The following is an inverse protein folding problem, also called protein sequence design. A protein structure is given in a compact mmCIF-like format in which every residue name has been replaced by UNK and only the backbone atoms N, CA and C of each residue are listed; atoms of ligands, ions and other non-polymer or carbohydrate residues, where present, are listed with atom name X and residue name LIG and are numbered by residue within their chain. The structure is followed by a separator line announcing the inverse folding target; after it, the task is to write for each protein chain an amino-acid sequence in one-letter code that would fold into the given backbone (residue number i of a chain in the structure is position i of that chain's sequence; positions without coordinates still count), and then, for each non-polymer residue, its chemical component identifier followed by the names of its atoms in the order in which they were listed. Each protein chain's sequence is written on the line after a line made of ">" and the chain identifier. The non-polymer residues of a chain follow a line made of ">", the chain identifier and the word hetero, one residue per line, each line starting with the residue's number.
data_IF_141584351036
#
_entry.id   IF_141584351036
#
_cell.length_a   1.000
_cell.length_b   1.000
_cell.length_c   1.000
_cell.angle_alpha   90.00
_cell.angle_beta   90.00
_cell.angle_gamma   90.00
#
_symmetry.space_group_name_H-M   'P 1'
#
loop_
_entity.id
_entity.type
_entity.pdbx_description
1 polymer ?
#
# COMPACT_ATOMS: atom_id res chain seq x y z
N UNK A 1 26.62 10.06 -12.80
CA UNK A 1 24.96 11.09 -13.04
C UNK A 1 23.94 9.74 -13.80
N UNK A 2 24.03 9.22 -14.58
CA UNK A 2 23.26 7.95 -14.82
C UNK A 2 23.11 6.78 -14.07
N UNK A 3 23.20 6.18 -12.96
CA UNK A 3 23.11 5.44 -12.27
C UNK A 3 22.16 5.91 -11.04
N UNK A 4 22.78 6.97 -10.71
CA UNK A 4 21.56 7.51 -9.70
C UNK A 4 20.57 7.88 -10.16
N UNK A 5 20.43 8.47 -11.48
CA UNK A 5 19.03 8.42 -11.57
C UNK A 5 18.24 7.24 -11.81
N UNK A 6 18.82 6.60 -12.50
CA UNK A 6 18.23 4.77 -12.89
C UNK A 6 18.05 4.49 -11.63
N UNK A 7 18.43 4.48 -10.36
CA UNK A 7 18.22 4.18 -8.93
C UNK A 7 17.10 4.71 -8.84
N UNK A 8 16.93 6.39 -8.52
CA UNK A 8 15.65 6.94 -8.22
C UNK A 8 14.69 6.64 -8.95
N UNK A 9 14.59 6.71 -10.26
CA UNK A 9 13.32 6.19 -11.22
C UNK A 9 13.10 4.86 -10.86
N UNK A 10 13.77 3.62 -10.48
CA UNK A 10 13.62 3.00 -9.78
C UNK A 10 13.05 2.54 -8.25
N UNK A 11 13.07 3.28 -7.65
CA UNK A 11 12.51 3.73 -6.74
C UNK A 11 11.23 4.23 -6.80
N UNK A 12 10.96 5.37 -7.37
CA UNK A 12 9.74 5.75 -7.66
C UNK A 12 8.56 4.97 -8.33
N UNK A 13 9.17 4.74 -8.87
CA UNK A 13 8.42 3.50 -10.49
C UNK A 13 7.84 2.61 -8.84
N UNK A 14 8.82 1.76 -8.08
CA UNK A 14 8.28 0.78 -7.20
C UNK A 14 7.54 0.94 -6.00
N UNK A 15 7.71 2.67 -5.04
CA UNK A 15 7.13 3.38 -4.52
C UNK A 15 5.22 3.61 -5.36
N UNK A 16 5.20 3.91 -6.13
CA UNK A 16 4.29 4.31 -7.12
C UNK A 16 3.40 3.48 -7.40
N UNK A 17 3.64 2.07 -7.43
CA UNK A 17 3.22 0.92 -7.98
C UNK A 17 2.65 -0.03 -6.56
N UNK A 18 3.44 0.40 -5.82
CA UNK A 18 3.06 -0.21 -3.83
C UNK A 18 1.69 0.99 -3.33
N UNK A 19 1.59 1.77 -3.98
CA UNK A 19 0.72 3.28 -3.79
C UNK A 19 -0.09 2.61 -4.29
N UNK A 20 -0.84 2.65 -5.47
CA UNK A 20 -2.03 2.51 -6.82
C UNK A 20 -2.14 0.85 -6.53
N UNK A 21 -1.69 -0.19 -6.04
CA UNK A 21 -2.28 -1.29 -5.72
C UNK A 21 -3.45 -1.81 -4.87
N UNK A 22 -3.38 -0.40 -3.92
CA UNK A 22 -4.56 -0.13 -3.25
C UNK A 22 -5.64 0.81 -3.41
N UNK A 23 -5.45 1.38 -4.48
CA UNK A 23 -6.51 2.29 -5.08
C UNK A 23 -7.86 1.46 -5.16
N UNK A 24 -7.70 0.36 -6.21
CA UNK A 24 -9.01 -0.50 -6.35
C UNK A 24 -9.94 -0.57 -5.39
N UNK A 25 -8.96 -1.26 -4.18
CA UNK A 25 -9.69 -1.55 -3.22
C UNK A 25 -10.71 -0.39 -2.26
N UNK A 26 -10.22 1.00 -2.00
CA UNK A 26 -11.22 1.94 -1.73
C UNK A 26 -11.73 2.64 -2.87
N UNK A 27 -12.09 2.09 -3.77
CA UNK A 27 -12.98 2.51 -4.95
C UNK A 27 -14.76 2.41 -4.22
N UNK A 28 -14.55 0.84 -3.87
CA UNK A 28 -16.18 0.18 -3.26
C UNK A 28 -16.43 1.20 -2.17
N UNK A 29 -15.97 1.88 -1.38
CA UNK A 29 -16.32 1.91 -0.01
C UNK A 29 -16.71 3.87 -0.85
N UNK A 30 -17.19 4.50 -1.71
CA UNK A 30 -17.49 5.50 -2.35
C UNK A 30 -19.71 5.74 -1.56
N UNK A 31 -19.62 4.35 -2.50
CA UNK A 31 -21.42 4.08 -2.67
C UNK A 31 -21.91 3.63 -1.38
N UNK A 32 -21.30 3.72 -0.14
CA UNK A 32 -21.66 2.75 0.77
C UNK A 32 -23.21 3.63 1.63
N UNK A 33 -23.85 2.60 2.00
CA UNK A 33 -24.90 2.49 2.72
C UNK A 33 -25.22 2.48 3.79
N UNK A 34 -24.37 2.05 4.44
CA UNK A 34 -24.16 1.39 5.76
C UNK A 34 -22.91 2.55 6.65
N UNK A 35 -23.34 2.84 8.30
CA UNK A 35 -22.23 3.12 8.40
C UNK A 35 -20.93 2.05 8.93
N UNK A 36 -19.71 2.88 8.56
CA UNK A 36 -18.38 1.78 8.59
C UNK A 36 -18.55 2.15 10.40
N UNK A 37 -17.31 0.32 10.72
CA UNK A 37 -17.48 0.35 12.22
C UNK A 37 -16.05 0.95 12.28
N UNK A 38 -16.67 1.43 14.11
CA UNK A 38 -15.67 2.11 14.91
C UNK A 38 -14.29 1.21 14.83
N UNK A 39 -14.17 -0.06 15.23
CA UNK A 39 -13.38 -1.10 15.06
C UNK A 39 -13.08 -1.83 14.54
N UNK A 40 -11.89 -1.83 13.42
CA UNK A 40 -11.27 -2.29 12.23
C UNK A 40 -10.17 -3.02 12.47
N UNK A 41 -9.63 -3.26 13.61
CA UNK A 41 -8.55 -4.13 14.24
C UNK A 41 -8.30 -5.30 13.33
N UNK A 42 -9.40 -6.40 12.91
CA UNK A 42 -9.25 -7.79 13.21
C UNK A 42 -9.77 -7.24 11.38
N UNK A 43 -9.66 -6.68 10.56
CA UNK A 43 -10.11 -5.82 9.22
C UNK A 43 -8.75 -5.96 8.80
N UNK A 44 -8.19 -5.07 9.64
CA UNK A 44 -6.43 -4.46 9.45
C UNK A 44 -5.84 -5.70 8.88
N UNK A 45 -6.08 -6.48 9.88
CA UNK A 45 -4.94 -8.24 9.61
C UNK A 45 -5.45 -8.55 8.49
N UNK A 46 -7.26 -8.57 8.02
CA UNK A 46 -7.24 -9.01 6.37
C UNK A 46 -6.44 -8.48 5.53
N UNK A 47 -6.81 -7.17 5.38
CA UNK A 47 -5.75 -6.34 4.39
C UNK A 47 -4.15 -6.43 4.28
N UNK A 48 -3.71 -6.81 5.79
CA UNK A 48 -2.18 -7.13 5.88
C UNK A 48 -1.78 -8.20 4.77
N UNK A 49 -2.97 -9.48 5.54
CA UNK A 49 -2.94 -10.36 4.76
C UNK A 49 -2.87 -11.09 3.19
N UNK A 50 -4.40 -9.93 2.82
CA UNK A 50 -4.39 -9.75 1.29
C UNK A 50 -3.51 -9.17 0.31
N UNK A 51 -2.67 -7.98 0.95
CA UNK A 51 -1.39 -7.44 0.40
C UNK A 51 -0.44 -8.25 0.77
N UNK A 52 0.01 -8.55 1.15
CA UNK A 52 1.20 -9.68 1.60
C UNK A 52 0.69 -11.34 0.70
N UNK A 53 -0.70 -11.45 0.56
CA UNK A 53 -1.05 -12.66 -0.79
C UNK A 53 -0.90 -12.39 -1.92
N UNK A 54 -1.04 -10.97 -2.25
CA UNK A 54 -0.96 -10.07 -3.68
C UNK A 54 0.50 -10.41 -3.88
N UNK A 55 1.95 -9.62 -3.10
CA UNK A 55 2.81 -9.58 -3.21
C UNK A 55 3.19 -10.67 -3.69
N UNK A 56 3.09 -12.11 -2.73
CA UNK A 56 3.86 -13.22 -2.90
C UNK A 56 3.37 -13.69 -4.17
N UNK A 57 1.80 -13.88 -4.86
CA UNK A 57 1.45 -14.03 -6.21
C UNK A 57 2.38 -13.24 -7.31
N UNK A 58 2.80 -12.09 -6.89
CA UNK A 58 3.05 -11.53 -7.97
C UNK A 58 4.68 -11.98 -8.14
N UNK A 59 5.24 -12.29 -7.14
CA UNK A 59 7.06 -12.84 -7.17
C UNK A 59 7.27 -13.90 -8.09
N UNK A 60 6.05 -14.37 -8.48
CA UNK A 60 5.84 -15.76 -9.61
C UNK A 60 5.98 -15.28 -11.31
N UNK A 61 5.67 -13.88 -11.53
CA UNK A 61 5.55 -13.30 -12.69
C UNK A 61 6.34 -12.32 -12.88
N UNK A 62 6.60 -11.60 -11.90
CA UNK A 62 7.92 -10.43 -11.71
C UNK A 62 8.89 -10.49 -10.95
N UNK A 63 9.75 -9.70 -11.68
CA UNK A 63 10.43 -9.54 -10.00
C UNK A 63 10.36 -9.05 -8.80
N UNK A 64 10.85 -9.47 -7.80
CA UNK A 64 10.48 -9.43 -6.20
C UNK A 64 10.68 -7.44 -5.96
N UNK A 65 11.59 -7.17 -6.61
CA UNK A 65 12.06 -5.61 -6.76
C UNK A 65 12.83 -4.91 -7.57
N UNK A 66 12.59 -3.66 -8.34
CA UNK A 66 13.33 -3.26 -8.83
C UNK A 66 14.34 -2.31 -8.02
N UNK A 67 14.22 -1.82 -6.99
CA UNK A 67 15.29 -1.47 -6.33
C UNK A 67 16.70 -2.54 -6.04
N UNK A 68 17.84 -1.55 -6.61
CA UNK A 68 19.07 -2.14 -6.28
C UNK A 68 19.88 -1.88 -5.02
N UNK A 69 19.18 -0.53 -4.51
CA UNK A 69 19.92 -0.23 -3.29
C UNK A 69 19.48 -0.75 -1.81
N UNK A 70 20.46 -1.42 -0.93
CA UNK A 70 19.41 -1.76 0.15
C UNK A 70 18.84 -0.89 1.16
N UNK A 71 19.32 0.82 1.06
CA UNK A 71 19.15 1.66 1.93
C UNK A 71 17.78 1.83 1.72
N UNK A 72 17.41 2.06 0.23
CA UNK A 72 16.50 2.48 -0.45
C UNK A 72 15.57 1.39 -0.38
N UNK A 73 15.62 0.43 -0.07
CA UNK A 73 14.58 -0.96 -0.05
C UNK A 73 13.62 -0.82 1.60
N UNK A 74 14.74 -0.36 2.17
CA UNK A 74 14.68 0.23 3.46
C UNK A 74 13.82 1.48 3.72
N UNK A 75 13.68 2.28 3.16
CA UNK A 75 12.93 3.26 2.92
C UNK A 75 11.88 3.17 2.29
N UNK A 76 11.69 2.03 1.70
CA UNK A 76 10.60 1.94 0.62
C UNK A 76 9.45 1.41 2.12
N UNK A 77 10.06 0.39 2.30
CA UNK A 77 9.43 -0.53 3.71
C UNK A 77 8.56 0.24 4.12
N UNK A 78 9.44 1.60 5.00
CA UNK A 78 8.35 2.91 5.76
C UNK A 78 7.78 3.64 4.77
N UNK A 79 8.39 4.31 3.88
CA UNK A 79 7.82 5.32 3.00
C UNK A 79 6.27 4.88 2.48
N UNK A 80 6.23 3.68 1.83
CA UNK A 80 5.24 3.42 0.96
C UNK A 80 3.85 2.98 1.94
N UNK A 81 4.06 2.70 3.26
CA UNK A 81 2.79 2.50 3.84
C UNK A 81 2.15 3.55 4.20
N UNK A 82 3.48 4.38 4.77
CA UNK A 82 2.32 5.93 4.91
C UNK A 82 2.44 6.77 3.86
N UNK A 83 2.96 6.66 2.69
CA UNK A 83 1.94 7.56 1.73
C UNK A 83 1.02 6.48 0.90
N UNK A 84 0.66 5.37 1.34
CA UNK A 84 -0.65 4.48 0.84
C UNK A 84 -1.84 5.47 2.03
N UNK A 85 -1.48 5.15 3.24
CA UNK A 85 -2.21 5.73 4.04
C UNK A 85 -2.77 7.08 4.01
N UNK A 86 -1.34 7.86 3.96
CA UNK A 86 -2.04 9.23 3.86
C UNK A 86 -3.29 9.65 2.57
N UNK A 87 -2.62 8.84 1.50
CA UNK A 87 -3.23 8.83 0.12
C UNK A 87 -4.84 8.32 0.05
N UNK A 88 -4.90 7.86 1.03
CA UNK A 88 -6.14 6.55 0.74
C UNK A 88 -7.05 7.40 2.44
N UNK A 89 -6.46 7.93 3.27
CA UNK A 89 -7.03 9.08 4.02
C UNK A 89 -7.37 10.56 3.17
N UNK A 90 -6.84 10.67 2.09
CA UNK A 90 -6.47 12.02 1.39
C UNK A 90 -8.38 12.13 0.66
N UNK A 91 -8.57 10.40 -0.31
CA UNK A 91 -9.37 9.95 -0.73
C UNK A 91 -10.68 10.06 0.02
N UNK A 92 -10.73 9.19 0.90
CA UNK A 92 -11.40 9.28 2.05
C UNK A 92 -12.35 10.24 2.96
N UNK A 93 -11.70 11.46 3.16
CA UNK A 93 -11.96 12.81 3.64
C UNK A 93 -12.65 13.05 2.32
N UNK A 94 -12.27 13.14 1.31
CA UNK A 94 -12.91 14.13 0.22
C UNK A 94 -14.10 12.95 -0.12
N UNK A 95 -14.41 11.83 -0.09
CA UNK A 95 -15.87 11.06 -0.07
C UNK A 95 -16.19 11.22 1.03
N UNK A 96 -16.25 11.52 2.28
CA UNK A 96 -16.82 12.07 3.39
C UNK A 96 -17.66 13.24 3.72
N UNK A 97 -17.34 14.33 2.90
CA UNK A 97 -17.89 15.08 2.52
C UNK A 97 -19.12 15.12 1.69
N UNK A 98 -19.42 14.06 1.02
CA UNK A 98 -20.64 13.48 0.32
C UNK A 98 -21.62 13.00 1.18
N UNK A 99 -20.66 11.26 1.18
CA UNK A 99 -21.19 10.36 2.43
C UNK A 99 -20.57 10.71 3.90
N UNK A 100 -21.51 10.48 4.45
CA UNK A 100 -21.15 10.13 5.84
C UNK A 100 -21.32 9.15 7.01
N UNK A 101 -21.18 8.32 6.03
CA UNK A 101 -20.78 7.26 6.47
C UNK A 101 -19.30 6.46 6.35
N UNK A 102 -18.42 6.93 5.82
CA UNK A 102 -17.37 6.93 5.73
C UNK A 102 -16.08 7.30 6.97
N UNK A 103 -15.81 7.11 7.57
CA UNK A 103 -14.52 6.98 8.50
C UNK A 103 -13.57 6.83 7.85
N UNK A 104 -12.66 8.05 7.55
CA UNK A 104 -11.44 8.25 7.14
C UNK A 104 -10.18 7.53 7.19
N UNK A 105 -10.22 7.17 8.96
CA UNK A 105 -9.08 7.16 9.91
C UNK A 105 -9.57 5.40 9.08
N UNK A 106 -10.27 4.88 9.20
CA UNK A 106 -10.55 3.25 8.74
C UNK A 106 -9.16 3.14 7.29
N UNK A 107 -9.96 3.97 6.17
CA UNK A 107 -9.03 4.04 5.16
C UNK A 107 -7.12 4.28 4.94
N UNK A 108 -7.14 4.69 6.00
CA UNK A 108 -5.99 5.02 6.34
C UNK A 108 -4.93 3.69 6.83
N UNK A 109 -5.83 3.15 7.82
CA UNK A 109 -5.36 2.12 8.29
C UNK A 109 -5.62 0.67 7.20
N UNK A 110 -6.58 0.47 6.58
CA UNK A 110 -6.62 -0.41 5.74
C UNK A 110 -5.64 -0.14 4.75
N UNK A 111 -5.18 0.35 4.34
CA UNK A 111 -4.17 1.07 3.25
C UNK A 111 -3.05 0.40 3.67
N UNK A 112 -2.52 1.43 5.26
CA UNK A 112 -1.26 1.14 5.57
C UNK A 112 -1.38 -0.35 5.50
N UNK A 113 -2.10 -1.35 6.15
CA UNK A 113 -1.94 -2.70 6.58
C UNK A 113 -1.37 -3.29 5.69
N UNK A 114 -2.50 -3.09 4.00
CA UNK A 114 -2.17 -3.73 2.72
C UNK A 114 -1.36 -3.66 2.48
N UNK A 115 -0.78 -2.46 2.48
CA UNK A 115 0.99 -1.72 1.87
C UNK A 115 1.84 -2.50 2.85
N UNK A 116 2.28 -1.97 4.04
CA UNK A 116 2.69 -3.31 5.41
C UNK A 116 3.37 -4.83 4.75
N UNK A 117 2.05 -5.38 4.44
CA UNK A 117 1.96 -6.64 3.92
C UNK A 117 2.55 -6.78 2.61
N UNK A 118 2.05 -5.88 1.70
CA UNK A 118 2.82 -5.91 0.28
C UNK A 118 3.99 -5.85 0.23
N UNK A 119 4.98 -4.39 0.79
CA UNK A 119 6.41 -4.13 0.71
C UNK A 119 6.87 -5.28 1.68
N UNK A 120 6.88 -6.08 2.60
CA UNK A 120 7.31 -6.85 3.53
C UNK A 120 7.87 -8.14 2.99
N UNK A 121 6.46 -8.43 2.16
CA UNK A 121 6.98 -10.01 1.38
C UNK A 121 7.58 -9.73 0.18
N UNK A 122 7.72 -8.52 -0.83
CA UNK A 122 8.91 -8.20 -1.66
C UNK A 122 9.98 -8.13 -0.84
N UNK A 123 10.43 -7.19 -0.03
CA UNK A 123 11.32 -6.76 0.30
C UNK A 123 12.13 -8.45 0.86
N UNK A 124 11.58 -9.43 2.01
CA UNK A 124 11.52 -10.85 2.63
C UNK A 124 11.89 -11.91 1.01
N UNK A 125 11.33 -11.82 0.03
CA UNK A 125 11.73 -12.44 -1.14
C UNK A 125 13.12 -12.15 -1.90
N UNK A 126 13.13 -11.15 -1.70
CA UNK A 126 14.39 -10.44 -2.94
C UNK A 126 16.01 -10.73 -1.80
N UNK A 127 15.54 -10.54 -0.31
CA UNK A 127 16.96 -11.36 0.45
C UNK A 127 17.23 -12.56 -0.25
N UNK A 128 16.44 -13.19 -0.25
CA UNK A 128 16.75 -14.86 -1.00
C UNK A 128 17.17 -15.22 -2.34
N UNK A 129 16.81 -14.50 -3.39
CA UNK A 129 17.03 -14.27 -4.81
C UNK A 129 18.33 -13.77 -4.90
#
# INVERSE_FOLDING_TARGET
>A
MEEFLIVLIQFIVEFFFNIVAEIPFDWPSRNRKTPEPERIAGWCFGWLLLGGFIAWGSTFVFSPTFISIPALRIANLVLSPIASGLLSLFIARRHAHTNPNIIPRNHFWQAFWFTVGLVAIRFAYTSRA
#
